data_IF_348890851034
#
_entry.id   IF_348890851034
#
_cell.length_a   1.000
_cell.length_b   1.000
_cell.length_c   1.000
_cell.angle_alpha   90.00
_cell.angle_beta   90.00
_cell.angle_gamma   90.00
#
_symmetry.space_group_name_H-M   'P 1'
#
loop_
_entity.id
_entity.type
_entity.pdbx_description
1 polymer ?
#
# COMPACT_ATOMS: atom_id res chain seq x y z
N UNK A 1 -9.41 -5.05 -10.54
CA UNK A 1 -8.64 -4.55 -10.43
C UNK A 1 -9.14 -3.97 -9.41
N UNK A 2 -7.94 -3.92 -7.95
CA UNK A 2 -8.85 -2.90 -6.96
C UNK A 2 -7.78 -2.26 -6.03
N UNK A 3 -8.35 -1.30 -5.63
CA UNK A 3 -7.01 -0.80 -4.90
C UNK A 3 -7.01 -1.34 -3.18
N UNK A 4 -6.01 -1.66 -2.33
CA UNK A 4 -5.65 -2.49 -1.67
C UNK A 4 -4.46 -1.62 -0.87
N UNK A 5 -5.00 -1.27 0.53
CA UNK A 5 -4.42 -0.89 1.71
C UNK A 5 -3.78 -1.28 2.65
N UNK A 6 -2.60 -1.81 3.06
CA UNK A 6 -1.72 -2.09 4.49
C UNK A 6 -1.65 -1.42 5.17
N UNK A 7 -1.48 -1.46 6.15
CA UNK A 7 -1.33 -0.63 7.78
C UNK A 7 0.09 -1.48 8.08
N UNK A 8 1.07 -1.18 7.85
CA UNK A 8 2.26 -1.69 8.42
C UNK A 8 2.95 -1.49 9.52
N UNK A 9 3.46 -2.55 10.23
CA UNK A 9 4.48 -2.32 11.73
C UNK A 9 5.66 -2.78 11.14
N UNK A 10 6.88 -1.96 10.77
CA UNK A 10 8.04 -2.45 10.06
C UNK A 10 7.50 -3.17 8.73
N UNK A 11 8.35 -4.44 9.05
CA UNK A 11 7.97 -5.91 7.85
C UNK A 11 6.35 -6.52 7.98
N UNK A 12 5.65 -6.47 9.15
CA UNK A 12 4.48 -6.93 9.13
C UNK A 12 3.63 -6.40 9.24
N UNK A 13 2.25 -6.93 8.19
CA UNK A 13 1.02 -6.21 7.87
C UNK A 13 0.22 -6.41 9.35
N UNK A 14 -0.21 -5.46 9.30
CA UNK A 14 -1.57 -5.40 10.95
C UNK A 14 -2.31 -5.66 10.03
N UNK A 15 -3.01 -4.84 9.11
CA UNK A 15 -4.31 -4.52 8.43
C UNK A 15 -4.30 -4.65 6.99
N UNK A 16 -5.64 -5.24 6.54
CA UNK A 16 -5.57 -5.22 5.34
C UNK A 16 -6.68 -4.78 4.63
N UNK A 17 -7.11 -3.35 3.83
CA UNK A 17 -8.50 -2.95 3.74
C UNK A 17 -8.78 -3.17 1.94
N UNK A 18 -9.67 -3.15 1.70
CA UNK A 18 -9.71 -3.64 0.39
C UNK A 18 -10.79 -3.14 -0.39
N UNK A 19 -10.60 -1.77 -1.28
CA UNK A 19 -11.59 -1.37 -1.97
C UNK A 19 -11.41 -1.20 -3.77
N UNK A 20 -12.88 -0.22 -4.20
CA UNK A 20 -13.12 -0.78 -5.32
C UNK A 20 -11.79 -0.33 -6.23
N UNK A 21 -12.02 -0.29 -7.72
CA UNK A 21 -10.86 0.22 -8.76
C UNK A 21 -10.66 1.38 -9.13
N UNK A 22 -11.41 2.64 -7.77
CA UNK A 22 -10.76 4.25 -7.61
C UNK A 22 -10.67 3.96 -6.50
N UNK A 23 -10.95 3.60 -4.85
CA UNK A 23 -10.57 4.01 -3.98
C UNK A 23 -11.10 3.04 -2.97
N UNK A 24 -10.37 3.29 -1.95
CA UNK A 24 -10.70 2.54 -0.84
C UNK A 24 -11.85 3.14 0.50
N UNK A 25 -13.02 2.28 0.49
CA UNK A 25 -14.04 3.32 1.59
C UNK A 25 -13.64 3.72 2.83
N UNK A 26 -14.31 4.64 3.14
CA UNK A 26 -13.54 5.58 4.07
C UNK A 26 -14.48 4.61 5.27
N UNK A 27 -13.47 4.35 5.88
CA UNK A 27 -14.38 3.40 7.27
C UNK A 27 -13.33 3.58 8.13
N UNK A 28 -14.93 3.48 9.59
CA UNK A 28 -14.48 3.75 10.54
C UNK A 28 -13.30 3.19 11.10
N UNK A 29 -13.64 1.74 11.02
CA UNK A 29 -12.56 0.67 11.63
C UNK A 29 -11.03 1.20 11.14
N UNK A 30 -10.65 1.27 9.86
CA UNK A 30 -9.45 1.74 9.31
C UNK A 30 -8.79 3.01 10.44
N UNK A 31 -9.78 4.04 10.93
CA UNK A 31 -9.18 5.51 11.48
C UNK A 31 -9.05 4.90 12.60
N UNK A 32 -9.88 4.40 13.37
CA UNK A 32 -9.63 3.56 14.38
C UNK A 32 -8.44 2.60 14.78
N UNK A 33 -8.04 2.05 13.93
CA UNK A 33 -7.19 1.21 14.15
C UNK A 33 -5.72 1.97 13.43
N UNK A 34 -5.87 3.05 12.90
CA UNK A 34 -4.38 4.03 12.60
C UNK A 34 -4.28 4.73 13.97
N UNK A 35 -5.54 5.42 14.78
CA UNK A 35 -5.38 6.09 16.10
C UNK A 35 -5.15 4.92 17.13
N UNK A 36 -5.50 3.52 16.90
CA UNK A 36 -4.85 3.10 18.23
C UNK A 36 -3.49 2.53 17.85
N UNK A 37 -3.09 2.61 17.47
CA UNK A 37 -1.46 1.13 16.91
C UNK A 37 -0.71 2.84 16.45
N UNK A 38 -0.97 4.19 16.33
CA UNK A 38 -0.38 5.48 16.12
C UNK A 38 1.23 5.40 15.82
N UNK A 39 1.53 4.56 17.39
CA UNK A 39 2.77 4.55 17.63
C UNK A 39 3.91 3.43 17.18
N UNK A 40 3.00 3.00 16.77
CA UNK A 40 3.64 1.36 16.12
C UNK A 40 3.18 1.18 14.86
N UNK A 41 2.62 1.98 13.64
CA UNK A 41 2.37 1.92 12.51
C UNK A 41 3.86 2.66 11.78
N UNK A 42 4.18 2.48 11.07
CA UNK A 42 5.29 2.58 10.48
C UNK A 42 5.35 3.06 8.98
N UNK A 43 4.37 2.21 8.02
CA UNK A 43 4.22 2.50 7.09
C UNK A 43 2.58 2.39 6.76
N UNK A 44 2.34 2.99 5.90
CA UNK A 44 0.84 3.06 5.19
C UNK A 44 0.90 2.91 3.93
N UNK A 45 0.59 1.78 3.41
CA UNK A 45 0.73 1.86 1.77
C UNK A 45 -0.21 1.59 1.07
N UNK A 46 -0.75 1.93 -0.15
CA UNK A 46 -1.65 1.05 -0.99
C UNK A 46 -1.54 1.15 -2.38
N UNK A 47 -2.35 0.30 -3.27
CA UNK A 47 -1.96 0.33 -4.80
C UNK A 47 -2.97 1.47 -5.37
N UNK A 48 -2.43 1.52 -6.69
CA UNK A 48 -2.83 2.54 -7.53
C UNK A 48 -3.43 2.07 -8.76
N UNK A 49 -4.86 1.09 -8.90
CA UNK A 49 -4.93 -0.16 -10.02
C UNK A 49 -4.21 0.70 -11.04
N UNK A 50 -4.77 1.98 -11.64
CA UNK A 50 -4.79 2.48 -12.45
C UNK A 50 -3.28 2.73 -13.40
N UNK A 51 -2.08 2.30 -12.27
CA UNK A 51 -1.07 2.75 -12.68
C UNK A 51 -0.17 4.34 -12.89
N UNK A 52 -1.34 5.05 -11.86
CA UNK A 52 -1.06 6.27 -11.89
C UNK A 52 -0.10 6.22 -10.22
N UNK A 53 1.42 6.45 -10.54
CA UNK A 53 2.69 6.81 -9.73
C UNK A 53 2.86 8.15 -8.74
N UNK A 54 1.63 8.51 -8.74
CA UNK A 54 1.82 9.92 -7.57
C UNK A 54 0.91 9.86 -6.73
N UNK A 55 1.12 10.53 -6.07
CA UNK A 55 -0.01 11.12 -4.76
C UNK A 55 -1.07 11.76 -5.31
N UNK A 56 -2.50 11.34 -5.24
CA UNK A 56 -3.68 12.19 -5.65
C UNK A 56 -4.00 13.42 -5.01
N UNK A 57 -4.85 14.75 -4.86
CA UNK A 57 -4.99 15.50 -4.65
C UNK A 57 -5.50 15.13 -2.94
N UNK A 58 -6.32 13.94 -3.17
CA UNK A 58 -7.16 13.50 -2.28
C UNK A 58 -6.21 12.73 -0.88
N UNK A 59 -5.35 12.21 -1.91
CA UNK A 59 -4.47 11.15 -0.54
C UNK A 59 -3.63 12.07 0.16
N UNK A 60 -2.78 13.37 -0.31
CA UNK A 60 -2.16 14.61 -0.05
C UNK A 60 -3.51 14.94 0.90
N UNK A 61 -4.11 14.84 0.64
CA UNK A 61 -5.15 15.72 1.84
C UNK A 61 -5.73 14.84 3.37
N UNK A 62 -5.61 13.33 2.52
CA UNK A 62 -5.68 12.23 3.63
C UNK A 62 -4.34 12.53 4.82
N UNK A 63 -3.41 11.72 4.10
CA UNK A 63 -2.02 11.84 4.69
C UNK A 63 -2.00 12.93 5.56
N UNK A 64 -1.85 14.23 5.36
CA UNK A 64 -2.36 15.29 6.25
C UNK A 64 -3.40 15.51 7.42
N UNK A 65 -4.47 14.92 7.32
CA UNK A 65 -5.63 15.03 8.04
C UNK A 65 -4.73 13.97 9.37
N UNK A 66 -4.17 13.04 8.89
CA UNK A 66 -3.96 11.37 9.60
C UNK A 66 -2.62 11.99 10.47
N UNK A 67 -1.75 12.47 9.82
CA UNK A 67 -0.93 13.36 10.40
C UNK A 67 -1.27 14.30 11.36
N UNK A 68 -1.50 15.15 11.31
CA UNK A 68 -2.15 16.40 11.81
C UNK A 68 -2.99 15.74 13.30
N UNK A 69 -3.94 14.68 13.34
CA UNK A 69 -4.87 14.30 14.00
C UNK A 69 -4.54 13.55 15.01
N UNK A 70 -3.21 12.36 14.70
CA UNK A 70 -2.34 11.32 15.42
C UNK A 70 -0.98 12.38 16.20
N UNK A 71 -0.20 13.26 15.39
CA UNK A 71 0.87 13.88 15.69
C UNK A 71 1.77 13.19 15.51
N UNK A 72 2.19 12.32 14.22
CA UNK A 72 2.98 11.25 13.78
C UNK A 72 3.03 11.52 12.59
N UNK A 73 4.49 11.29 11.93
CA UNK A 73 4.88 11.00 10.63
C UNK A 73 4.72 9.83 10.36
N UNK A 74 4.37 9.28 9.48
CA UNK A 74 4.31 7.70 8.41
C UNK A 74 4.86 8.53 7.48
N UNK A 75 5.24 6.94 6.98
CA UNK A 75 5.94 6.67 5.39
C UNK A 75 4.58 6.27 4.71
N UNK A 76 4.36 6.82 3.86
CA UNK A 76 2.84 6.44 3.11
C UNK A 76 3.68 6.24 1.73
N UNK A 77 2.92 5.25 1.22
CA UNK A 77 3.41 4.48 -0.44
C UNK A 77 2.74 4.39 -1.13
N UNK A 78 2.59 4.53 -2.40
CA UNK A 78 1.93 4.38 -3.62
C UNK A 78 2.61 2.87 -4.40
N UNK A 79 1.73 1.67 -4.35
CA UNK A 79 2.37 0.56 -5.23
C UNK A 79 0.85 0.52 -6.37
N UNK A 80 2.19 0.51 -7.81
CA UNK A 80 1.65 0.14 -9.03
C UNK A 80 2.13 -1.53 -10.06
N UNK A 81 1.40 -1.49 -10.73
CA UNK A 81 2.33 -3.00 -11.06
C UNK A 81 3.76 -2.75 -11.45
N UNK A 82 4.36 -1.88 -11.97
CA UNK A 82 5.71 -1.31 -12.39
C UNK A 82 6.01 -0.34 -11.70
N UNK A 83 5.96 0.59 -10.18
CA UNK A 83 6.18 1.29 -9.39
C UNK A 83 6.11 0.57 -8.47
N UNK A 84 6.95 1.64 -7.48
CA UNK A 84 6.97 1.88 -5.73
C UNK A 84 7.35 3.42 -5.85
N UNK A 85 6.67 3.97 -4.65
CA UNK A 85 7.06 5.59 -4.21
C UNK A 85 6.67 5.61 -2.76
N UNK A 86 7.23 6.37 -2.17
CA UNK A 86 6.70 6.58 -0.95
C UNK A 86 7.69 7.80 -0.45
N UNK A 87 6.83 8.65 0.69
CA UNK A 87 6.81 9.83 1.24
C UNK A 87 6.94 10.11 2.54
N UNK A 88 7.73 10.49 3.41
CA UNK A 88 7.81 10.67 4.18
C UNK A 88 8.31 12.06 4.79
N UNK A 89 7.60 12.45 5.81
CA UNK A 89 7.98 13.85 5.91
C UNK A 89 7.38 14.65 4.41
N UNK A 90 8.62 15.53 4.53
CA UNK A 90 8.08 16.31 2.95
C UNK A 90 9.32 15.50 1.87
N UNK A 91 9.64 14.51 2.19
CA UNK A 91 10.84 13.27 1.29
C UNK A 91 9.98 12.55 0.26
N UNK A 92 9.70 12.74 -0.70
CA UNK A 92 8.76 12.20 -1.48
C UNK A 92 10.02 11.58 -2.95
N UNK A 93 10.24 10.06 -3.24
CA UNK A 93 11.12 9.52 -3.71
C UNK A 93 10.37 7.89 -4.53
N UNK A 94 11.24 7.68 -5.50
CA UNK A 94 10.93 5.53 -6.06
C UNK A 94 11.85 5.14 -5.17
N UNK A 95 11.34 4.32 -4.96
CA UNK A 95 12.15 3.22 -4.16
C UNK A 95 11.85 1.78 -5.24
N UNK A 96 13.41 1.42 -4.88
CA UNK A 96 14.22 -0.03 -5.95
C UNK A 96 13.68 -1.24 -4.98
N UNK A 97 13.71 -0.95 -3.65
CA UNK A 97 14.06 -1.85 -2.85
C UNK A 97 12.38 -2.88 -2.69
N UNK A 98 12.53 -4.06 -2.95
CA UNK A 98 11.33 -5.36 -2.67
C UNK A 98 10.74 -5.85 -1.60
N UNK A 99 10.50 -4.86 -0.73
CA UNK A 99 10.23 -6.13 0.52
C UNK A 99 9.16 -7.03 0.31
N UNK A 100 9.28 -7.80 0.92
CA UNK A 100 8.22 -9.11 0.94
C UNK A 100 6.54 -8.82 0.78
N UNK A 101 5.90 -8.56 1.49
CA UNK A 101 4.53 -7.51 1.04
C UNK A 101 4.25 -6.78 -0.50
N UNK A 102 5.30 -6.24 -0.61
CA UNK A 102 5.28 -5.70 -1.95
C UNK A 102 4.56 -6.26 -3.21
N UNK A 103 4.76 -7.62 -3.64
CA UNK A 103 4.31 -8.37 -4.39
C UNK A 103 3.02 -9.10 -3.84
N UNK A 104 2.72 -9.15 -2.95
CA UNK A 104 2.22 -9.79 -2.12
C UNK A 104 0.21 -8.40 -2.66
N UNK A 105 0.94 -7.08 -2.17
CA UNK A 105 -0.33 -6.51 -2.52
C UNK A 105 -0.24 -5.87 -4.11
N UNK A 106 0.77 -6.47 -4.93
CA UNK A 106 0.58 -6.26 -6.57
C UNK A 106 -0.60 -7.47 -6.89
N UNK A 107 -0.37 -8.65 -6.38
CA UNK A 107 -0.88 -9.59 -6.33
C UNK A 107 -2.73 -9.63 -5.92
N UNK A 108 -3.01 -9.18 -4.54
CA UNK A 108 -4.34 -8.82 -4.54
C UNK A 108 -4.57 -7.74 -4.46
N UNK A 109 -4.17 -6.77 -5.61
CA UNK A 109 -4.78 -5.35 -5.94
C UNK A 109 -5.27 -5.78 -8.16
N UNK A 110 -4.18 -6.90 -8.60
CA UNK A 110 -4.10 -6.66 -10.20
C UNK A 110 -4.28 -8.04 -10.36
N UNK A 111 -4.52 -8.97 -9.67
CA UNK A 111 -5.24 -10.46 -9.58
C UNK A 111 -3.72 -11.50 -9.91
N UNK A 112 -4.01 -12.57 -9.30
CA UNK A 112 -3.25 -13.83 -10.04
C UNK A 112 -3.53 -14.26 -11.63
N UNK A 113 -4.36 -14.04 -11.87
CA UNK A 113 -4.45 -14.59 -13.45
C UNK A 113 -4.21 -14.19 -14.67
N UNK A 114 -3.13 -13.44 -14.65
CA UNK A 114 -1.72 -12.88 -15.73
C UNK A 114 -1.24 -13.85 -15.23
N UNK A 115 -0.80 -14.18 -16.22
CA UNK A 115 -0.18 -15.20 -15.84
C UNK A 115 1.04 -14.97 -16.12
N UNK A 116 0.63 -15.81 -15.68
CA UNK A 116 1.30 -15.20 -15.53
C UNK A 116 2.23 -15.80 -16.06
N UNK A 117 1.74 -15.66 -16.14
CA UNK A 117 2.25 -16.41 -15.64
C UNK A 117 3.30 -16.64 -15.79
N UNK A 118 3.01 -16.53 -15.55
CA UNK A 118 4.02 -17.03 -15.38
C UNK A 118 4.87 -17.62 -15.10
N UNK A 119 4.10 -16.95 -14.59
CA UNK A 119 5.17 -17.94 -14.65
C UNK A 119 5.24 -18.62 -13.87
N UNK A 120 4.99 -18.56 -13.57
CA UNK A 120 6.05 -19.05 -13.42
C UNK A 120 6.67 -19.63 -12.80
N UNK A 121 5.85 -19.43 -12.89
CA UNK A 121 6.41 -19.92 -12.87
C UNK A 121 7.60 -20.46 -12.07
N UNK A 122 7.00 -20.45 -12.21
CA UNK A 122 8.02 -20.97 -11.94
C UNK A 122 7.86 -21.43 -11.11
N UNK A 123 7.44 -21.46 -10.63
CA UNK A 123 7.92 -21.93 -10.48
C UNK A 123 8.02 -22.67 -10.04
N UNK A 124 8.26 -22.60 -10.09
CA UNK A 124 8.42 -23.22 -9.63
C UNK A 124 9.12 -23.34 -9.27
N UNK A 125 8.81 -22.97 -8.96
CA UNK A 125 9.28 -23.32 -8.94
C UNK A 125 9.21 -23.56 -7.85
N UNK A 126 8.78 -23.41 -7.15
CA UNK A 126 8.93 -24.01 -7.20
C UNK A 126 9.08 -24.01 -6.74
N UNK A 127 8.52 -24.14 -6.58
CA UNK A 127 9.21 -24.43 -6.75
C UNK A 127 8.79 -24.96 -6.36
N UNK A 128 8.44 -24.71 -6.01
CA UNK A 128 8.51 -24.97 -6.00
C UNK A 128 8.72 -24.92 -6.13
#
# INVERSE_FOLDING_TARGET
MREICFLLVQDRILRVYFGSSASIPDERERWETIWQCRHEITEIAHSHPGGFLDFSHEDLTTMQAVEAGTGRVFTWSIITQGGFRSRTGGDDRLREDSPWWLNLMRRLSYGEGRPARTTVRKRKELSA
#
